data_IF_411331141716
#
_entry.id   IF_411331141716
#
_cell.length_a   1.000
_cell.length_b   1.000
_cell.length_c   1.000
_cell.angle_alpha   90.00
_cell.angle_beta   90.00
_cell.angle_gamma   90.00
#
_symmetry.space_group_name_H-M   'P 1'
#
loop_
_entity.id
_entity.type
_entity.pdbx_description
1 polymer ?
#
# COMPACT_ATOMS: atom_id res chain seq x y z
N UNK A 1 -0.33 -3.32 17.22
CA UNK A 1 -0.81 -1.63 17.41
C UNK A 1 -0.39 -0.77 16.11
N UNK A 2 -1.27 -0.73 15.20
CA UNK A 2 -0.93 -0.04 13.81
C UNK A 2 -0.76 1.36 13.68
N UNK A 3 -0.80 1.79 14.72
CA UNK A 3 -0.66 3.78 14.66
C UNK A 3 0.60 3.90 15.03
N UNK A 4 1.94 3.78 14.84
CA UNK A 4 3.11 3.79 15.01
C UNK A 4 3.23 5.49 15.39
N UNK A 5 2.94 6.27 14.47
CA UNK A 5 3.11 8.17 14.40
C UNK A 5 1.31 8.72 14.90
N UNK A 6 1.52 9.00 16.56
CA UNK A 6 0.17 9.89 16.69
C UNK A 6 0.35 11.25 15.92
N UNK A 7 -1.00 11.62 15.55
CA UNK A 7 -1.52 12.74 15.09
C UNK A 7 -2.42 13.46 15.92
N UNK A 8 -1.81 14.96 16.61
CA UNK A 8 -2.98 15.69 17.53
C UNK A 8 -3.84 16.41 16.03
N UNK A 9 -4.88 16.52 17.02
CA UNK A 9 -6.06 17.19 15.99
C UNK A 9 -5.76 18.93 15.90
N UNK A 10 -4.71 19.32 16.35
CA UNK A 10 -4.41 21.17 16.28
C UNK A 10 -3.33 20.26 14.85
N UNK A 11 -2.57 19.25 14.53
CA UNK A 11 -1.67 19.21 13.94
C UNK A 11 -2.47 19.02 12.35
N UNK A 12 -3.49 17.61 12.75
CA UNK A 12 -4.17 17.60 11.75
C UNK A 12 -5.31 18.48 10.68
N UNK A 13 -5.69 19.48 11.48
CA UNK A 13 -6.63 20.61 11.39
C UNK A 13 -5.17 21.64 10.41
N UNK A 14 -4.46 21.89 11.03
CA UNK A 14 -3.49 22.82 9.96
C UNK A 14 -2.76 22.03 8.66
N UNK A 15 -3.07 20.74 8.70
CA UNK A 15 -2.58 19.47 7.57
C UNK A 15 -3.71 20.01 6.61
N UNK A 16 -4.73 19.41 7.13
CA UNK A 16 -6.27 19.83 6.24
C UNK A 16 -6.57 21.62 5.60
N UNK A 17 -5.65 22.46 6.58
CA UNK A 17 -6.18 23.66 5.65
C UNK A 17 -5.59 23.67 4.32
N UNK A 18 -4.37 23.19 3.95
CA UNK A 18 -3.65 23.11 2.63
C UNK A 18 -4.68 22.50 1.96
N UNK A 19 -5.95 21.90 2.08
CA UNK A 19 -6.19 21.09 1.13
C UNK A 19 -7.92 21.95 0.94
N UNK A 20 -9.13 21.75 0.05
CA UNK A 20 -9.96 22.08 0.02
C UNK A 20 -11.10 21.42 -0.11
N UNK A 21 -11.06 20.59 1.23
CA UNK A 21 -11.96 19.33 1.75
C UNK A 21 -12.66 19.48 3.14
N UNK A 22 -12.45 21.15 3.13
CA UNK A 22 -13.62 21.13 4.49
C UNK A 22 -12.41 21.39 5.67
N UNK A 23 -13.20 21.58 7.26
CA UNK A 23 -12.08 21.47 8.71
C UNK A 23 -12.72 20.20 9.00
N UNK A 24 -11.55 19.98 10.22
CA UNK A 24 -11.34 18.65 10.91
C UNK A 24 -13.10 18.67 11.89
N UNK A 25 -13.88 17.34 11.34
CA UNK A 25 -14.59 17.19 12.47
C UNK A 25 -14.20 16.28 13.36
N UNK A 26 -13.43 15.19 12.66
CA UNK A 26 -12.98 14.10 13.75
C UNK A 26 -11.81 13.21 12.92
N UNK A 27 -11.42 12.58 13.96
CA UNK A 27 -10.22 11.25 13.28
C UNK A 27 -10.00 10.31 14.28
N UNK A 28 -9.83 9.35 13.48
CA UNK A 28 -9.62 8.29 14.16
C UNK A 28 -8.50 7.31 14.07
N UNK A 29 -7.41 6.78 14.75
CA UNK A 29 -6.82 5.60 14.38
C UNK A 29 -7.26 4.65 14.02
N UNK A 30 -6.86 4.01 12.56
CA UNK A 30 -7.19 2.55 12.27
C UNK A 30 -6.11 1.90 12.62
N UNK A 31 -6.50 0.83 13.77
CA UNK A 31 -5.60 -0.14 14.22
C UNK A 31 -4.96 -1.25 12.92
N UNK A 32 -5.64 -1.39 11.89
CA UNK A 32 -4.98 -2.74 11.45
C UNK A 32 -4.30 -2.02 10.00
N UNK A 33 -3.70 -2.61 10.00
CA UNK A 33 -2.03 -2.11 9.13
C UNK A 33 -0.53 -2.84 9.74
N UNK A 34 -0.11 -3.23 8.83
CA UNK A 34 1.40 -3.97 9.51
C UNK A 34 2.67 -2.61 9.61
N UNK A 35 2.31 -1.23 8.38
CA UNK A 35 3.37 -0.72 7.84
C UNK A 35 3.50 1.08 8.01
N UNK A 36 1.86 1.47 8.15
CA UNK A 36 1.72 2.35 7.87
C UNK A 36 0.46 3.28 9.30
N UNK A 37 0.89 4.29 9.47
CA UNK A 37 -0.14 4.43 10.45
C UNK A 37 -1.47 5.45 9.58
N UNK A 38 -2.54 4.90 9.85
CA UNK A 38 -3.74 4.74 9.41
C UNK A 38 -4.92 5.85 9.82
N UNK A 39 -5.28 6.85 9.34
CA UNK A 39 -6.45 7.49 9.82
C UNK A 39 -7.70 7.74 9.13
N UNK A 40 -8.75 7.40 9.89
CA UNK A 40 -10.09 7.96 8.99
C UNK A 40 -10.50 9.54 9.93
N UNK A 41 -10.31 10.01 8.54
CA UNK A 41 -10.83 11.77 8.93
C UNK A 41 -12.20 11.82 8.46
N UNK A 42 -12.84 12.74 9.23
CA UNK A 42 -14.17 13.29 8.98
C UNK A 42 -13.92 14.92 8.61
N UNK A 43 -14.16 15.10 7.68
CA UNK A 43 -14.73 16.42 7.73
C UNK A 43 -15.74 17.23 7.47
N UNK A 44 -15.86 18.31 7.44
CA UNK A 44 -17.37 19.07 6.68
C UNK A 44 -17.66 18.64 6.01
N UNK A 45 -17.24 18.54 4.85
CA UNK A 45 -17.19 18.24 3.06
C UNK A 45 -17.23 16.53 2.93
N UNK A 46 -16.75 16.21 3.83
CA UNK A 46 -16.68 14.41 3.61
C UNK A 46 -15.85 13.76 4.59
N UNK A 47 -15.57 12.05 4.05
CA UNK A 47 -14.83 11.50 4.70
C UNK A 47 -13.36 11.27 3.94
N UNK A 48 -12.63 10.90 4.61
CA UNK A 48 -10.73 10.55 3.98
C UNK A 48 -10.18 9.46 4.75
N UNK A 49 -9.20 9.09 3.90
CA UNK A 49 -7.81 8.28 4.88
C UNK A 49 -6.72 9.59 4.96
N UNK A 50 -6.44 9.53 6.11
CA UNK A 50 -4.62 9.98 6.01
C UNK A 50 -4.08 8.81 6.68
N UNK A 51 -2.96 8.68 5.78
CA UNK A 51 -1.56 7.90 5.52
C UNK A 51 -0.55 8.33 6.06
N UNK A 52 0.68 7.81 7.25
CA UNK A 52 1.41 8.55 7.61
C UNK A 52 2.61 7.35 7.15
N UNK A 53 3.80 7.14 6.34
CA UNK A 53 4.46 6.60 5.26
C UNK A 53 5.38 6.47 6.73
N UNK A 54 5.65 5.30 7.19
CA UNK A 54 6.77 4.95 7.57
C UNK A 54 7.99 4.04 7.44
N UNK A 55 8.93 4.07 8.27
CA UNK A 55 10.11 3.46 7.63
C UNK A 55 10.55 2.88 6.62
N UNK A 56 9.77 1.69 6.89
CA UNK A 56 9.81 0.46 5.48
C UNK A 56 9.68 1.30 4.18
N UNK A 57 8.61 2.29 3.99
CA UNK A 57 8.17 2.66 2.43
C UNK A 57 9.40 3.87 2.34
N UNK A 58 9.95 3.60 1.43
CA UNK A 58 11.07 4.58 1.08
C UNK A 58 10.42 5.98 0.32
N UNK A 59 10.42 6.81 0.87
CA UNK A 59 9.43 8.47 0.68
C UNK A 59 10.66 8.52 -1.34
N UNK A 60 11.07 8.13 -1.72
CA UNK A 60 11.73 8.16 -2.93
C UNK A 60 10.22 7.15 -3.81
N UNK A 61 9.95 6.35 -2.98
CA UNK A 61 8.94 5.42 -3.93
C UNK A 61 7.68 6.45 -3.76
N UNK A 62 7.35 6.82 -2.85
CA UNK A 62 5.86 7.53 -3.06
C UNK A 62 5.46 8.12 -4.55
N UNK A 63 6.51 8.82 -5.10
CA UNK A 63 5.78 9.62 -6.32
C UNK A 63 5.32 7.79 -7.26
N UNK A 64 5.46 7.29 -6.93
CA UNK A 64 5.87 6.26 -8.25
C UNK A 64 3.56 5.76 -7.58
N UNK A 65 3.79 5.27 -6.43
CA UNK A 65 2.69 5.00 -5.78
C UNK A 65 1.20 5.80 -6.39
N UNK A 66 1.90 7.41 -5.97
CA UNK A 66 0.46 8.55 -6.29
C UNK A 66 0.14 8.27 -7.75
N UNK A 67 1.29 8.32 -9.02
CA UNK A 67 1.08 8.16 -10.21
C UNK A 67 0.76 6.79 -10.62
N UNK A 68 0.65 5.73 -9.91
CA UNK A 68 0.24 4.69 -10.10
C UNK A 68 -1.32 4.98 -9.38
N UNK A 69 -1.86 5.09 -8.95
CA UNK A 69 -2.91 5.16 -8.37
C UNK A 69 -4.01 6.52 -9.25
N UNK A 70 -3.14 7.62 -9.55
CA UNK A 70 -3.90 8.30 -10.44
C UNK A 70 -3.84 7.84 -12.09
N UNK A 71 -3.06 6.99 -12.71
CA UNK A 71 -3.18 6.35 -13.75
C UNK A 71 -4.37 5.59 -13.47
N UNK A 72 -4.63 4.32 -12.76
CA UNK A 72 -5.70 3.72 -12.24
C UNK A 72 -6.95 3.85 -12.42
N UNK A 73 -6.79 5.06 -11.41
CA UNK A 73 -8.38 6.18 -11.16
C UNK A 73 -8.77 6.59 -12.94
N UNK A 74 -7.79 7.63 -13.39
CA UNK A 74 -8.00 7.90 -14.13
C UNK A 74 -9.15 7.33 -15.74
N UNK A 75 -8.10 5.77 -15.60
CA UNK A 75 -8.90 4.57 -16.48
C UNK A 75 -9.94 4.05 -15.30
N UNK A 76 -10.72 4.61 -14.57
CA UNK A 76 -11.46 3.91 -14.17
C UNK A 76 -11.51 3.20 -13.41
N UNK A 77 -10.44 2.04 -12.78
CA UNK A 77 -10.14 1.65 -11.80
C UNK A 77 -10.85 2.26 -10.53
N UNK A 78 -11.05 0.89 -9.71
CA UNK A 78 -11.89 1.37 -8.10
C UNK A 78 -10.49 1.18 -7.30
N UNK A 79 -9.72 2.25 -7.42
CA UNK A 79 -8.70 2.46 -6.65
C UNK A 79 -8.92 4.02 -5.75
N UNK A 80 -8.06 3.60 -4.64
CA UNK A 80 -8.39 5.06 -4.00
C UNK A 80 -7.35 6.41 -4.60
N UNK A 81 -7.70 7.55 -4.95
CA UNK A 81 -6.98 8.50 -5.37
C UNK A 81 -5.99 9.16 -4.24
N UNK A 82 -5.17 9.99 -4.04
CA UNK A 82 -4.30 10.55 -3.14
C UNK A 82 -4.87 12.24 -3.80
N UNK A 83 -5.44 12.92 -3.03
CA UNK A 83 -6.07 14.55 -2.79
C UNK A 83 -5.20 15.08 -3.29
N UNK A 84 -4.58 15.82 -4.02
CA UNK A 84 -3.87 17.08 -4.15
C UNK A 84 -4.31 18.15 -3.18
N UNK A 85 -3.36 18.93 -2.41
CA UNK A 85 -3.48 20.10 -1.99
C UNK A 85 -3.87 21.02 -3.26
N UNK A 86 -4.37 23.02 -2.42
CA UNK A 86 -4.62 23.46 -3.31
C UNK A 86 -3.31 24.20 -4.26
N UNK A 87 -2.28 23.81 -3.97
CA UNK A 87 -1.13 23.87 -4.66
C UNK A 87 -0.68 23.24 -5.80
N UNK A 88 -1.68 21.99 -5.73
CA UNK A 88 -1.77 20.53 -6.54
C UNK A 88 -0.65 19.56 -6.31
N UNK A 89 -0.34 19.90 -4.64
CA UNK A 89 0.99 18.72 -4.44
C UNK A 89 0.12 17.72 -3.04
N UNK A 90 0.51 16.48 -3.81
CA UNK A 90 -0.05 15.06 -3.17
C UNK A 90 0.71 14.39 -1.74
N UNK A 91 2.01 14.92 -1.51
CA UNK A 91 2.81 14.43 -0.40
C UNK A 91 3.01 15.55 -0.18
N UNK A 92 2.82 14.96 1.53
CA UNK A 92 3.04 16.27 2.49
C UNK A 92 3.97 15.82 3.98
N UNK A 93 4.49 16.91 4.49
CA UNK A 93 5.25 16.11 5.74
C UNK A 93 4.10 16.22 6.68
N UNK A 94 4.11 15.07 7.63
CA UNK A 94 3.21 15.59 9.01
C UNK A 94 3.91 14.74 9.95
N UNK A 95 3.85 15.11 11.24
CA UNK A 95 4.97 14.78 11.93
C UNK A 95 6.06 14.07 11.81
N UNK A 96 6.93 15.06 11.01
CA UNK A 96 7.86 14.10 10.89
C UNK A 96 7.99 13.15 9.72
N UNK A 97 7.12 12.74 9.17
CA UNK A 97 6.60 11.43 8.32
C UNK A 97 6.10 12.10 7.04
N UNK A 98 6.49 10.98 5.95
CA UNK A 98 5.53 11.80 4.50
C UNK A 98 3.67 11.20 4.71
N UNK A 99 3.13 12.19 4.29
CA UNK A 99 1.79 11.93 4.49
C UNK A 99 0.85 12.61 2.79
N UNK A 100 -0.56 11.46 2.99
CA UNK A 100 -1.26 11.80 1.75
C UNK A 100 -2.64 11.52 2.76
N UNK A 101 -3.14 12.62 1.81
CA UNK A 101 -4.47 12.39 1.85
C UNK A 101 -5.32 11.65 1.19
N UNK A 102 -5.70 10.62 1.28
CA UNK A 102 -6.60 9.91 0.12
C UNK A 102 -8.17 9.98 0.36
N UNK A 103 -8.67 9.81 -0.87
CA UNK A 103 -10.17 9.26 -0.86
C UNK A 103 -10.63 7.81 0.18
N UNK A 104 -11.67 8.31 0.53
CA UNK A 104 -12.04 6.90 1.58
C UNK A 104 -13.23 6.04 0.15
N UNK A 105 -13.09 4.76 0.55
CA UNK A 105 -13.44 4.12 -0.97
C UNK A 105 -14.48 3.50 0.13
N UNK A 106 -16.14 3.32 -0.29
CA UNK A 106 -17.22 2.70 0.51
C UNK A 106 -17.02 0.83 0.94
N UNK A 107 -16.85 0.31 1.49
CA UNK A 107 -16.88 -1.34 1.65
C UNK A 107 -16.94 -1.71 2.35
N UNK A 108 -16.55 -3.02 2.85
CA UNK A 108 -16.10 -3.19 4.32
C UNK A 108 -15.00 -4.41 3.36
N UNK A 109 -13.57 -5.06 4.27
CA UNK A 109 -13.15 -6.12 4.07
C UNK A 109 -13.66 -7.58 4.59
N UNK A 110 -13.64 -8.26 3.49
CA UNK A 110 -14.08 -9.58 3.67
C UNK A 110 -13.55 -10.66 4.18
N UNK A 111 -13.23 -11.47 5.03
CA UNK A 111 -12.33 -12.89 5.74
C UNK A 111 -13.21 -13.80 4.88
N UNK A 112 -13.95 -13.76 4.48
CA UNK A 112 -14.91 -15.20 4.13
C UNK A 112 -15.10 -15.07 2.86
N UNK A 113 -14.50 -14.95 1.64
CA UNK A 113 -14.55 -14.80 0.52
C UNK A 113 -15.80 -15.68 -0.09
N UNK A 114 -16.89 -15.14 -0.59
CA UNK A 114 -17.83 -16.21 -1.64
C UNK A 114 -17.07 -15.94 -3.47
N UNK A 115 -17.23 -17.11 -4.17
CA UNK A 115 -16.87 -17.78 -5.18
C UNK A 115 -17.21 -16.30 -6.50
N UNK A 116 -18.21 -15.58 -5.90
CA UNK A 116 -18.73 -14.39 -6.79
C UNK A 116 -17.68 -13.79 -6.56
N UNK A 117 -17.43 -13.04 -5.14
CA UNK A 117 -16.50 -12.31 -4.88
C UNK A 117 -15.13 -12.51 -5.10
N UNK A 118 -14.38 -13.70 -5.12
CA UNK A 118 -12.99 -14.29 -5.77
C UNK A 118 -13.30 -14.18 -7.29
N UNK A 119 -14.12 -14.17 -7.98
CA UNK A 119 -14.71 -14.03 -9.33
C UNK A 119 -14.17 -12.49 -9.67
N UNK A 120 -14.97 -11.24 -8.74
CA UNK A 120 -15.07 -10.24 -8.99
C UNK A 120 -13.87 -9.73 -8.39
N UNK A 121 -12.94 -10.12 -7.66
CA UNK A 121 -11.45 -9.83 -7.38
C UNK A 121 -10.69 -10.27 -8.67
N UNK A 122 -11.01 -11.36 -9.08
CA UNK A 122 -10.46 -11.82 -10.51
C UNK A 122 -10.38 -10.95 -11.56
N UNK A 123 -11.44 -10.47 -11.57
CA UNK A 123 -11.64 -9.00 -13.05
C UNK A 123 -11.46 -7.65 -12.63
N UNK A 124 -11.11 -7.21 -11.49
CA UNK A 124 -10.89 -6.21 -10.70
C UNK A 124 -9.11 -6.19 -11.16
N UNK A 125 -8.34 -7.54 -10.70
CA UNK A 125 -7.14 -7.27 -11.16
C UNK A 125 -6.94 -7.42 -12.84
N UNK A 126 -7.52 -8.18 -13.50
CA UNK A 126 -7.56 -8.07 -14.71
C UNK A 126 -7.43 -6.64 -15.67
N UNK A 127 -8.76 -5.85 -14.67
CA UNK A 127 -8.99 -4.78 -15.43
C UNK A 127 -7.96 -3.85 -14.91
N UNK A 128 -7.25 -3.94 -13.66
CA UNK A 128 -5.67 -3.04 -13.28
C UNK A 128 -4.25 -3.54 -14.12
N UNK A 129 -4.60 -5.13 -14.47
CA UNK A 129 -3.21 -4.76 -15.28
C UNK A 129 -3.12 -4.51 -16.83
N UNK A 130 -4.78 -4.47 -17.35
CA UNK A 130 -4.54 -4.15 -18.46
C UNK A 130 -4.27 -2.99 -18.33
N UNK A 131 -5.33 -1.66 -17.14
CA UNK A 131 -5.20 -0.17 -17.07
C UNK A 131 -3.21 0.23 -17.01
N UNK A 132 -2.68 -0.91 -16.61
CA UNK A 132 -1.06 -0.49 -16.24
C UNK A 132 -0.38 -0.85 -17.11
N UNK A 133 -0.23 -1.21 -18.70
CA UNK A 133 0.02 -1.30 -19.57
C UNK A 133 0.70 -0.58 -20.31
N UNK A 134 -0.10 0.83 -20.06
CA UNK A 134 0.64 2.12 -20.55
C UNK A 134 1.15 2.95 -19.56
N UNK A 135 1.32 2.54 -18.62
CA UNK A 135 2.05 3.27 -17.53
C UNK A 135 3.64 2.79 -17.63
N UNK A 136 4.02 4.24 -17.11
CA UNK A 136 5.73 4.36 -17.72
C UNK A 136 6.43 4.43 -17.35
N UNK A 137 6.38 4.54 -15.48
CA UNK A 137 7.00 4.78 -14.44
C UNK A 137 7.21 3.08 -14.13
N UNK A 138 8.48 2.32 -13.69
CA UNK A 138 9.16 0.96 -13.20
C UNK A 138 9.35 1.31 -12.05
N UNK A 139 8.77 -0.07 -11.07
CA UNK A 139 9.79 -0.02 -9.77
C UNK A 139 10.25 -1.33 -9.73
N UNK A 140 11.45 -1.73 -9.33
CA UNK A 140 11.50 -2.82 -9.09
C UNK A 140 10.68 -3.35 -7.48
N UNK A 141 10.42 -5.06 -8.44
CA UNK A 141 9.78 -5.70 -7.03
C UNK A 141 11.12 -6.19 -6.21
N UNK A 142 11.24 -5.17 -4.80
CA UNK A 142 11.99 -5.63 -3.60
C UNK A 142 11.75 -7.04 -3.00
N UNK A 143 10.76 -7.93 -3.14
CA UNK A 143 10.31 -9.16 -2.30
C UNK A 143 10.26 -9.86 -3.53
N UNK A 144 11.43 -9.94 -4.70
CA UNK A 144 11.33 -10.50 -6.06
C UNK A 144 11.92 -12.17 -5.85
N UNK A 145 11.94 -12.23 -6.66
CA UNK A 145 12.77 -13.95 -6.40
C UNK A 145 14.33 -13.78 -5.89
N UNK A 146 14.80 -12.66 -6.81
CA UNK A 146 16.17 -11.77 -5.95
C UNK A 146 16.17 -11.38 -4.81
N UNK A 147 15.52 -11.33 -4.22
CA UNK A 147 15.61 -10.96 -2.98
C UNK A 147 15.05 -12.29 -1.30
N UNK A 148 14.83 -13.36 -1.92
CA UNK A 148 14.16 -14.68 -0.90
C UNK A 148 15.27 -15.26 -0.36
N UNK A 149 16.45 -15.52 -1.15
CA UNK A 149 17.38 -16.10 -0.57
C UNK A 149 18.32 -15.07 0.77
N UNK A 150 18.14 -13.67 0.84
CA UNK A 150 18.73 -13.29 2.14
C UNK A 150 17.83 -13.02 2.90
N UNK A 151 16.45 -12.94 2.37
CA UNK A 151 15.37 -13.04 3.38
C UNK A 151 15.04 -14.59 3.90
N UNK A 152 15.31 -15.65 3.40
CA UNK A 152 15.48 -16.96 4.22
C UNK A 152 16.52 -16.54 5.11
N UNK A 153 17.64 -16.38 4.72
CA UNK A 153 18.96 -16.36 5.57
C UNK A 153 19.01 -15.48 6.52
N UNK A 154 18.02 -14.66 6.93
CA UNK A 154 18.17 -13.30 7.89
C UNK A 154 17.01 -14.59 8.93
N UNK A 155 15.47 -15.41 8.62
CA UNK A 155 15.05 -16.11 9.30
C UNK A 155 15.79 -17.22 9.83
N UNK A 156 16.90 -17.88 9.27
CA UNK A 156 17.93 -18.91 9.44
C UNK A 156 17.37 -20.19 10.15
N UNK A 157 17.86 -20.81 11.39
CA UNK A 157 17.88 -22.07 12.05
C UNK A 157 16.65 -21.59 12.87
N UNK A 158 16.15 -20.44 12.56
CA UNK A 158 15.07 -20.05 14.00
C UNK A 158 13.57 -20.72 13.33
N UNK A 159 13.70 -21.29 12.33
CA UNK A 159 12.30 -21.68 11.36
C UNK A 159 12.58 -23.25 12.25
N UNK A 160 13.54 -23.83 12.59
CA UNK A 160 13.34 -25.36 12.92
C UNK A 160 12.38 -24.85 14.22
N UNK A 161 12.13 -24.30 15.06
CA UNK A 161 11.28 -23.91 16.48
C UNK A 161 10.37 -23.94 15.93
N UNK A 162 9.56 -23.70 14.95
CA UNK A 162 8.00 -23.89 14.59
C UNK A 162 7.72 -25.35 14.04
N UNK A 163 8.89 -25.82 13.38
CA UNK A 163 8.72 -27.64 12.61
C UNK A 163 10.52 -27.63 12.30
N UNK A 164 10.75 -28.69 13.11
CA UNK A 164 12.02 -29.06 13.03
C UNK A 164 12.27 -30.02 11.15
N UNK A 165 13.37 -29.20 10.81
CA UNK A 165 13.91 -29.43 9.44
C UNK A 165 12.78 -28.01 8.19
N UNK A 166 12.08 -27.89 9.00
CA UNK A 166 11.79 -26.40 8.07
C UNK A 166 12.43 -25.25 7.36
N UNK A 167 13.83 -25.27 7.85
CA UNK A 167 14.86 -24.49 6.92
C UNK A 167 15.29 -25.07 5.69
N UNK A 168 15.49 -26.56 5.99
CA UNK A 168 16.23 -27.65 4.91
C UNK A 168 14.88 -27.72 3.91
N UNK A 169 14.07 -27.36 3.86
CA UNK A 169 12.62 -28.04 3.47
C UNK A 169 12.38 -26.59 2.60
N UNK A 170 12.23 -25.36 3.51
CA UNK A 170 11.58 -24.06 2.68
C UNK A 170 13.29 -23.92 1.79
N UNK A 171 14.97 -23.61 1.88
CA UNK A 171 16.07 -23.55 1.19
C UNK A 171 15.83 -24.20 0.11
N UNK A 172 15.30 -25.60 0.15
CA UNK A 172 15.77 -26.20 -1.30
C UNK A 172 14.22 -26.07 -1.92
N UNK A 173 12.87 -25.56 -1.51
CA UNK A 173 11.90 -25.22 -2.35
C UNK A 173 11.82 -23.97 -2.95
N UNK A 174 13.07 -23.03 -2.03
CA UNK A 174 13.54 -21.72 -3.07
C UNK A 174 14.43 -21.96 -4.16
N UNK A 175 15.03 -23.11 -3.98
CA UNK A 175 16.47 -23.50 -5.04
C UNK A 175 15.68 -23.82 -6.22
N UNK A 176 14.72 -25.07 -5.79
CA UNK A 176 14.01 -25.20 -7.29
C UNK A 176 12.77 -24.49 -7.66
N UNK A 177 12.41 -23.15 -6.93
CA UNK A 177 11.45 -22.18 -7.86
C UNK A 177 12.39 -21.20 -8.63
N UNK A 178 13.20 -20.38 -7.89
CA UNK A 178 14.30 -19.61 -8.42
C UNK A 178 14.71 -20.30 -9.81
N UNK A 179 15.26 -21.49 -9.62
CA UNK A 179 15.65 -22.27 -10.79
C UNK A 179 15.40 -22.61 -11.84
N UNK A 180 13.97 -22.65 -11.52
CA UNK A 180 12.30 -22.48 -12.31
C UNK A 180 11.82 -21.29 -12.70
N UNK A 181 12.21 -20.26 -12.72
CA UNK A 181 11.42 -19.11 -12.56
C UNK A 181 11.29 -18.31 -13.77
N UNK A 182 9.98 -17.90 -14.27
CA UNK A 182 9.87 -17.72 -16.04
C UNK A 182 10.51 -15.86 -15.51
N UNK A 183 11.34 -16.17 -17.09
CA UNK A 183 11.52 -15.10 -17.74
C UNK A 183 10.92 -14.25 -18.83
N UNK A 184 10.39 -15.21 -19.25
CA UNK A 184 9.39 -14.61 -20.90
C UNK A 184 8.25 -14.44 -20.97
N UNK A 185 7.76 -14.08 -19.41
CA UNK A 185 6.20 -13.97 -19.41
C UNK A 185 5.43 -12.40 -19.33
N UNK A 186 4.59 -11.48 -20.14
CA UNK A 186 4.66 -10.03 -19.50
C UNK A 186 4.47 -10.13 -18.22
N UNK A 187 5.25 -8.45 -18.34
CA UNK A 187 5.45 -7.60 -17.20
C UNK A 187 4.82 -6.69 -16.84
N UNK A 188 4.21 -6.45 -15.85
CA UNK A 188 3.62 -5.22 -15.43
C UNK A 188 4.82 -4.21 -14.40
N UNK A 189 4.35 -2.92 -14.49
CA UNK A 189 5.01 -2.20 -13.60
C UNK A 189 5.13 -2.37 -12.17
#
# INVERSE_FOLDING_TARGET
MAVYTQVSAEALGAFLAKFDHGDLVSAKGIAEGVENSNYLVDTTTGRFILTLYEKRVSADDLPFFMAMLDHLAVDGNPVPRALPDRSGALIHELCGRPACLIEFLTGVSVSHPTEAQARAAGAAMGSMHVSLAGFAQERANTLGPDGWRALLAKCGRDLDAIEPGLFDMVSAAADDVVAAWPADLPRNV
#
